data_IF_771500165558
#
_entry.id   IF_771500165558
#
_cell.length_a   1.000
_cell.length_b   1.000
_cell.length_c   1.000
_cell.angle_alpha   90.00
_cell.angle_beta   90.00
_cell.angle_gamma   90.00
#
_symmetry.space_group_name_H-M   'P 1'
#
loop_
_entity.id
_entity.type
_entity.pdbx_description
1 polymer ?
#
# COMPACT_ATOMS: atom_id res chain seq x y z
N UNK A 1 -26.37 41.61 9.90
CA UNK A 1 -27.44 41.38 10.52
C UNK A 1 -27.39 39.79 10.17
N UNK A 2 -27.68 39.19 11.15
CA UNK A 2 -27.70 37.69 10.96
C UNK A 2 -28.74 36.76 11.33
N UNK A 3 -29.13 36.30 10.09
CA UNK A 3 -30.63 34.93 9.76
C UNK A 3 -29.93 33.95 9.76
N UNK A 4 -30.34 33.52 11.25
CA UNK A 4 -30.56 31.82 11.78
C UNK A 4 -31.85 31.29 10.91
N UNK A 5 -31.56 30.29 9.94
CA UNK A 5 -32.16 29.37 9.65
C UNK A 5 -32.37 28.27 10.57
N UNK A 6 -33.42 27.71 10.97
CA UNK A 6 -33.54 26.50 11.70
C UNK A 6 -34.45 25.55 10.88
N UNK A 7 -33.43 24.43 10.02
CA UNK A 7 -34.03 23.29 9.07
C UNK A 7 -34.23 22.28 10.07
N UNK A 8 -35.64 22.11 10.29
CA UNK A 8 -36.19 21.20 11.51
C UNK A 8 -36.14 19.29 10.81
N UNK A 9 -35.51 18.67 11.73
CA UNK A 9 -35.37 17.27 11.90
C UNK A 9 -36.47 16.29 11.47
N UNK A 10 -36.67 15.84 10.50
CA UNK A 10 -37.40 14.71 9.90
C UNK A 10 -36.78 13.45 10.32
N UNK A 11 -37.85 12.87 11.47
CA UNK A 11 -37.55 11.34 11.70
C UNK A 11 -37.93 10.26 10.33
N UNK A 12 -37.39 9.44 9.65
CA UNK A 12 -38.21 8.44 8.88
C UNK A 12 -37.44 7.00 9.33
N UNK A 13 -38.37 6.45 9.62
CA UNK A 13 -38.80 4.82 9.38
C UNK A 13 -37.25 4.14 9.64
N UNK A 14 -37.12 2.99 10.51
CA UNK A 14 -36.23 1.81 10.07
C UNK A 14 -37.06 0.87 9.42
N UNK A 15 -36.53 0.66 8.28
CA UNK A 15 -36.88 -0.82 6.99
C UNK A 15 -35.97 -1.31 7.53
N UNK A 16 -36.41 -2.65 8.11
CA UNK A 16 -35.90 -4.09 8.21
C UNK A 16 -35.42 -4.94 7.26
N UNK A 17 -34.23 -5.25 6.98
CA UNK A 17 -34.36 -5.87 5.43
C UNK A 17 -34.43 -7.44 6.32
N UNK A 18 -35.45 -7.73 4.86
CA UNK A 18 -35.62 -9.48 4.91
C UNK A 18 -34.82 -10.39 4.57
N UNK A 19 -33.67 -11.07 5.43
CA UNK A 19 -32.51 -12.25 4.98
C UNK A 19 -33.17 -13.11 4.16
N UNK A 20 -32.72 -13.25 2.96
CA UNK A 20 -32.81 -13.95 1.90
C UNK A 20 -31.96 -15.44 2.30
N UNK A 21 -32.50 -16.64 2.78
CA UNK A 21 -31.81 -17.64 2.98
C UNK A 21 -30.51 -18.34 2.01
N UNK A 22 -29.03 -17.91 1.84
CA UNK A 22 -28.62 -18.06 0.35
C UNK A 22 -28.30 -19.58 0.75
N UNK A 23 -28.55 -20.59 -0.63
CA UNK A 23 -28.13 -21.92 -0.87
C UNK A 23 -26.98 -22.46 -0.66
N UNK A 24 -26.84 -23.13 0.21
CA UNK A 24 -25.30 -23.88 0.79
C UNK A 24 -24.91 -24.68 -0.68
N UNK A 25 -24.19 -24.16 -1.34
CA UNK A 25 -23.39 -24.90 -2.59
C UNK A 25 -22.20 -25.72 -1.79
N UNK A 26 -22.29 -26.74 -1.84
CA UNK A 26 -21.35 -28.10 -0.95
C UNK A 26 -20.18 -28.22 -2.09
N UNK A 27 -19.42 -28.01 -1.67
CA UNK A 27 -17.90 -27.74 -2.12
C UNK A 27 -17.91 -29.45 -2.76
N UNK A 28 -16.97 -29.18 -4.32
CA UNK A 28 -16.79 -30.59 -4.88
C UNK A 28 -15.51 -31.21 -4.14
N UNK A 29 -15.66 -32.26 -4.37
CA UNK A 29 -14.76 -33.34 -3.77
C UNK A 29 -13.11 -33.12 -4.31
N UNK A 30 -12.41 -33.17 -3.43
CA UNK A 30 -10.27 -32.66 -3.66
C UNK A 30 -10.70 -34.03 -4.63
N UNK A 31 -9.56 -34.35 -6.12
CA UNK A 31 -9.12 -35.15 -6.50
C UNK A 31 -7.67 -35.70 -6.03
N UNK A 32 -7.70 -36.70 -5.45
CA UNK A 32 -6.25 -37.37 -4.61
C UNK A 32 -5.40 -37.49 -5.69
N UNK A 33 -4.09 -37.09 -5.18
CA UNK A 33 -2.64 -37.93 -5.75
C UNK A 33 -1.97 -37.22 -6.66
N UNK A 34 -0.98 -36.28 -6.59
CA UNK A 34 0.35 -36.38 -7.45
C UNK A 34 1.72 -35.77 -6.45
N UNK A 35 2.43 -37.28 -6.85
CA UNK A 35 3.40 -37.52 -6.08
C UNK A 35 4.25 -36.51 -6.32
N UNK A 36 5.29 -36.72 -4.77
CA UNK A 36 6.36 -36.32 -4.51
C UNK A 36 7.80 -36.92 -5.80
N UNK A 37 8.26 -35.53 -6.82
CA UNK A 37 9.75 -36.20 -7.08
C UNK A 37 10.68 -36.07 -6.71
N UNK A 38 11.62 -36.53 -6.43
CA UNK A 38 13.34 -36.36 -5.99
C UNK A 38 14.06 -35.15 -6.26
N UNK A 39 14.58 -34.42 -5.20
CA UNK A 39 15.52 -33.10 -5.51
C UNK A 39 17.13 -33.47 -6.46
N UNK A 40 17.04 -32.93 -7.73
CA UNK A 40 18.53 -32.84 -8.33
C UNK A 40 19.10 -31.64 -7.55
N UNK A 41 19.99 -31.89 -6.36
CA UNK A 41 21.18 -31.17 -6.29
C UNK A 41 22.44 -30.98 -7.62
N UNK A 42 22.58 -29.68 -7.48
CA UNK A 42 24.19 -30.06 -8.15
C UNK A 42 24.81 -28.08 -7.81
N UNK A 43 25.95 -28.52 -7.22
CA UNK A 43 26.91 -27.76 -6.55
C UNK A 43 27.68 -27.40 -7.71
N UNK A 44 28.00 -26.11 -7.66
CA UNK A 44 29.43 -25.32 -8.93
C UNK A 44 30.07 -24.53 -7.99
N UNK A 45 31.01 -25.00 -6.95
CA UNK A 45 31.90 -24.56 -6.82
C UNK A 45 32.85 -23.23 -7.40
N UNK A 46 32.71 -21.89 -7.29
CA UNK A 46 33.40 -20.87 -8.15
C UNK A 46 34.63 -20.67 -7.40
N UNK A 47 35.65 -20.56 -8.18
CA UNK A 47 37.24 -19.94 -7.65
C UNK A 47 37.36 -18.73 -7.15
N UNK A 48 38.38 -18.84 -5.92
CA UNK A 48 38.68 -17.98 -5.04
C UNK A 48 39.50 -17.27 -5.57
N UNK A 49 39.46 -15.51 -5.72
CA UNK A 49 40.11 -15.07 -7.23
C UNK A 49 40.22 -13.17 -6.48
N UNK A 50 41.39 -12.94 -5.62
CA UNK A 50 42.53 -11.96 -5.93
C UNK A 50 42.64 -10.72 -4.92
N UNK A 51 42.96 -10.23 -4.50
CA UNK A 51 43.33 -9.41 -3.73
C UNK A 51 43.04 -8.00 -4.90
N UNK A 52 42.43 -6.91 -4.79
CA UNK A 52 42.45 -5.61 -4.88
C UNK A 52 42.96 -4.38 -4.28
N UNK A 53 43.98 -3.72 -3.82
CA UNK A 53 43.90 -2.91 -2.83
C UNK A 53 43.22 -1.20 -3.06
N UNK A 54 42.82 -0.49 -1.89
CA UNK A 54 42.94 0.78 -1.50
C UNK A 54 42.08 1.86 -2.62
N UNK A 55 41.07 2.25 -2.11
CA UNK A 55 41.01 3.58 -3.01
C UNK A 55 40.29 4.11 -1.91
N UNK A 56 40.33 4.61 -0.53
CA UNK A 56 39.95 6.12 -0.07
C UNK A 56 39.42 7.00 -0.49
N UNK A 57 38.31 6.99 -0.84
CA UNK A 57 37.09 8.29 -1.00
C UNK A 57 36.31 8.60 0.23
N UNK A 58 36.47 9.24 1.45
CA UNK A 58 35.15 9.86 2.21
C UNK A 58 34.11 10.54 1.70
N UNK A 59 33.49 9.89 0.68
CA UNK A 59 32.56 10.41 -0.16
C UNK A 59 31.55 10.52 1.05
N UNK A 60 31.01 12.05 1.94
CA UNK A 60 29.80 11.48 2.98
C UNK A 60 28.90 10.73 2.34
N UNK A 61 28.90 9.36 3.15
CA UNK A 61 27.80 8.85 2.92
C UNK A 61 26.03 9.32 3.21
N UNK A 62 25.99 9.25 1.82
CA UNK A 62 24.19 9.75 1.93
C UNK A 62 23.68 9.28 2.89
N UNK A 63 22.92 9.91 4.30
CA UNK A 63 21.97 9.24 4.79
C UNK A 63 21.42 8.24 4.71
N UNK A 64 21.60 7.09 5.53
CA UNK A 64 21.31 5.75 4.66
C UNK A 64 19.41 5.63 5.39
N UNK A 65 18.88 5.93 4.53
CA UNK A 65 17.13 5.51 4.55
C UNK A 65 17.00 4.46 5.15
N UNK A 66 16.28 4.83 6.26
CA UNK A 66 15.42 3.48 7.32
C UNK A 66 14.59 2.72 6.34
N UNK A 67 14.92 1.55 7.29
CA UNK A 67 14.28 0.24 6.49
C UNK A 67 13.05 0.13 7.56
N UNK A 68 11.77 0.04 7.04
CA UNK A 68 10.95 0.01 7.92
C UNK A 68 10.85 -1.25 8.98
N UNK A 69 10.97 -2.44 8.15
CA UNK A 69 11.28 -3.72 8.60
C UNK A 69 12.41 -3.77 10.13
N UNK A 70 13.23 -2.91 9.73
CA UNK A 70 14.50 -3.40 10.91
C UNK A 70 14.26 -2.40 11.95
N UNK A 71 13.50 -1.45 11.83
CA UNK A 71 12.79 -0.41 12.77
C UNK A 71 11.21 -0.39 12.80
N UNK A 72 10.38 -0.64 13.73
CA UNK A 72 9.48 -0.78 13.34
C UNK A 72 9.12 0.29 14.19
N UNK A 73 7.61 0.54 13.71
CA UNK A 73 6.79 1.77 14.43
C UNK A 73 6.59 1.71 16.13
N UNK A 74 6.75 2.60 16.62
CA UNK A 74 5.96 2.55 18.15
C UNK A 74 4.78 1.35 18.22
N UNK A 75 4.72 0.90 19.25
CA UNK A 75 3.17 0.57 19.31
C UNK A 75 2.10 1.28 19.85
N UNK A 76 2.13 2.47 20.13
CA UNK A 76 1.16 3.55 20.73
C UNK A 76 0.76 4.04 19.61
N UNK A 77 -0.53 3.76 19.74
CA UNK A 77 -1.42 4.36 18.67
C UNK A 77 -1.47 5.82 19.00
N UNK A 78 -1.72 6.54 17.84
CA UNK A 78 -1.78 8.07 17.16
C UNK A 78 -2.62 8.30 16.70
N UNK A 79 -3.17 9.63 16.77
CA UNK A 79 -3.91 10.69 15.30
C UNK A 79 -3.30 10.77 14.50
N UNK A 80 -4.05 10.69 13.17
CA UNK A 80 -3.61 10.70 12.12
C UNK A 80 -2.57 12.11 12.19
N UNK A 81 -1.11 12.36 11.56
CA UNK A 81 -0.53 13.55 11.25
C UNK A 81 -1.52 14.27 10.35
N UNK A 82 -1.72 15.62 10.83
CA UNK A 82 -2.24 16.74 9.60
C UNK A 82 -0.76 16.69 8.90
N UNK A 83 -1.64 16.98 7.42
CA UNK A 83 -1.15 17.52 6.35
C UNK A 83 0.35 17.82 6.17
N UNK A 84 0.48 19.10 7.07
CA UNK A 84 1.77 20.07 7.35
C UNK A 84 2.85 18.93 8.43
N UNK A 85 2.15 18.22 8.68
CA UNK A 85 3.03 17.45 9.54
C UNK A 85 4.23 15.97 8.52
N UNK A 86 3.82 16.11 7.28
CA UNK A 86 4.33 15.60 6.47
C UNK A 86 5.63 15.69 5.69
N UNK A 87 5.78 17.04 6.08
CA UNK A 87 6.66 17.93 5.14
C UNK A 87 8.12 17.63 5.87
N UNK A 88 8.18 17.41 7.52
CA UNK A 88 8.94 16.93 8.07
C UNK A 88 8.80 15.34 8.41
N UNK A 89 8.26 14.87 7.87
CA UNK A 89 7.75 13.19 8.55
C UNK A 89 9.37 12.51 7.43
N UNK A 90 9.79 11.64 8.16
CA UNK A 90 11.00 10.56 7.70
C UNK A 90 10.66 9.75 6.69
N UNK A 91 11.59 9.82 5.12
CA UNK A 91 11.37 8.99 4.19
C UNK A 91 12.05 7.47 4.71
N UNK A 92 11.38 6.24 4.72
CA UNK A 92 11.61 5.01 4.77
C UNK A 92 11.71 4.12 3.91
N UNK A 93 12.98 2.83 3.42
CA UNK A 93 12.74 2.08 2.82
C UNK A 93 11.24 1.17 2.83
N UNK A 94 11.28 0.75 1.91
CA UNK A 94 10.13 -0.44 1.95
C UNK A 94 10.81 -1.87 1.65
N UNK A 95 9.92 -3.07 2.12
CA UNK A 95 10.59 -4.52 1.88
C UNK A 95 10.76 -4.61 0.65
N UNK A 96 9.89 -4.14 -0.34
CA UNK A 96 9.86 -3.93 -1.98
C UNK A 96 9.54 -2.83 -2.72
N UNK A 97 10.18 -2.40 -3.17
CA UNK A 97 9.71 -1.38 -4.01
C UNK A 97 9.96 -1.32 -5.57
N UNK A 98 9.29 -1.30 -6.32
CA UNK A 98 9.39 -1.70 -8.04
C UNK A 98 8.78 -0.43 -8.61
N UNK A 99 8.06 0.22 -7.93
CA UNK A 99 7.80 1.88 -8.41
C UNK A 99 9.06 2.01 -9.11
N UNK A 100 10.21 2.37 -8.67
CA UNK A 100 11.25 3.14 -8.94
C UNK A 100 11.02 4.49 -8.34
N UNK A 101 11.39 5.46 -9.11
CA UNK A 101 10.89 7.52 -8.58
C UNK A 101 9.51 7.55 -8.91
N UNK A 102 8.20 6.84 -9.08
CA UNK A 102 6.81 6.88 -9.13
C UNK A 102 6.20 7.21 -7.43
N UNK A 103 6.77 6.28 -6.54
CA UNK A 103 6.47 5.92 -5.52
C UNK A 103 7.02 6.63 -4.43
N UNK A 104 6.80 7.18 -3.56
CA UNK A 104 7.68 7.65 -2.26
C UNK A 104 7.09 7.66 -0.73
N UNK A 105 7.91 6.77 -0.21
CA UNK A 105 7.48 6.44 1.13
C UNK A 105 8.18 7.02 2.60
N UNK A 106 7.21 7.74 3.02
CA UNK A 106 7.07 8.32 4.38
C UNK A 106 6.94 7.90 5.55
N UNK A 107 7.05 8.24 6.92
CA UNK A 107 6.97 7.64 8.03
C UNK A 107 6.82 8.46 9.12
N UNK A 108 6.11 9.03 9.71
CA UNK A 108 5.33 9.85 11.47
C UNK A 108 4.84 9.28 11.89
N UNK A 109 5.87 9.11 13.09
CA UNK A 109 5.01 8.36 14.41
C UNK A 109 4.51 7.04 13.53
N UNK A 110 3.54 5.87 13.89
CA UNK A 110 2.83 4.59 13.59
C UNK A 110 2.33 5.06 12.19
N UNK A 111 1.73 6.18 11.10
CA UNK A 111 1.98 6.63 10.20
C UNK A 111 2.71 6.35 8.74
N UNK A 112 2.46 5.30 7.98
CA UNK A 112 2.77 5.54 6.29
C UNK A 112 2.41 6.51 5.76
N UNK A 113 3.00 6.89 4.75
CA UNK A 113 2.34 7.97 3.59
C UNK A 113 3.34 6.96 2.34
N UNK A 114 2.48 6.85 1.51
CA UNK A 114 3.22 6.72 0.05
C UNK A 114 2.47 7.70 -1.25
N UNK A 115 3.21 8.20 -1.29
CA UNK A 115 3.11 8.87 -2.59
C UNK A 115 3.11 8.71 -4.01
N UNK A 116 2.45 8.42 -4.61
CA UNK A 116 2.76 7.58 -6.21
C UNK A 116 1.99 8.74 -7.24
N UNK A 117 2.91 9.02 -8.07
CA UNK A 117 2.70 9.84 -9.50
C UNK A 117 1.88 8.77 -10.47
N UNK A 118 0.48 8.44 -10.96
CA UNK A 118 0.58 7.31 -11.99
C UNK A 118 -0.46 8.87 -13.02
N UNK A 119 -0.15 8.52 -14.10
CA UNK A 119 -1.26 8.81 -15.50
C UNK A 119 -2.52 8.62 -15.19
N UNK A 120 -3.52 9.51 -15.34
CA UNK A 120 -4.50 9.20 -15.57
C UNK A 120 -5.40 7.97 -14.83
N UNK A 121 -5.26 8.50 -13.25
CA UNK A 121 -5.47 7.38 -11.85
C UNK A 121 -6.84 7.41 -12.14
N UNK A 122 -8.04 6.76 -11.88
CA UNK A 122 -9.35 5.69 -12.23
C UNK A 122 -9.96 6.02 -10.85
N UNK A 123 -9.15 4.83 -10.29
CA UNK A 123 -9.36 4.46 -8.97
C UNK A 123 -8.38 3.80 -7.88
N UNK A 124 -8.78 3.99 -6.50
CA UNK A 124 -8.01 3.16 -5.34
C UNK A 124 -8.90 2.76 -4.93
N UNK A 125 -8.32 1.28 -4.62
CA UNK A 125 -9.58 0.37 -3.38
C UNK A 125 -8.29 -0.91 -2.86
N UNK A 126 -8.83 -0.73 -2.04
CA UNK A 126 -8.65 -1.77 -0.76
C UNK A 126 -9.14 -2.99 -0.74
N UNK A 127 -8.26 -3.91 -0.73
CA UNK A 127 -8.46 -5.52 -0.86
C UNK A 127 -8.00 -5.76 0.48
N UNK A 128 -8.95 -6.73 1.20
CA UNK A 128 -8.64 -7.57 2.62
C UNK A 128 -9.70 -7.10 3.97
N UNK A 129 -9.22 -7.57 4.69
CA UNK A 129 -10.50 -7.45 5.84
C UNK A 129 -9.38 -6.40 6.98
N UNK A 130 -9.11 -5.90 7.19
CA UNK A 130 -8.39 -5.45 8.20
C UNK A 130 -8.31 -3.84 8.51
N UNK A 131 -8.23 -3.57 9.52
CA UNK A 131 -8.22 -1.98 10.38
C UNK A 131 -9.15 -0.89 9.42
N UNK A 132 -9.57 -0.69 8.48
CA UNK A 132 -9.53 0.61 8.10
C UNK A 132 -8.42 1.56 8.09
N UNK A 133 -9.00 3.24 8.82
CA UNK A 133 -8.33 4.08 8.73
C UNK A 133 -7.20 4.53 7.66
N UNK A 134 -7.64 3.98 6.12
CA UNK A 134 -6.59 4.14 5.24
C UNK A 134 -7.49 5.79 4.58
N UNK A 135 -6.69 6.63 4.30
CA UNK A 135 -7.11 8.05 3.58
C UNK A 135 -6.43 7.89 1.97
N UNK A 136 -7.06 8.13 1.22
CA UNK A 136 -6.91 8.78 0.29
C UNK A 136 -6.27 10.16 -0.63
N UNK A 137 -5.49 11.00 -0.89
CA UNK A 137 -5.47 12.17 -1.53
C UNK A 137 -5.38 12.02 -2.85
N UNK A 138 -5.88 12.72 -3.65
CA UNK A 138 -5.92 12.65 -4.83
C UNK A 138 -5.21 13.91 -5.70
N UNK A 139 -3.88 13.84 -5.96
CA UNK A 139 -3.54 14.72 -7.14
C UNK A 139 -3.99 15.00 -8.40
N UNK A 140 -4.97 16.36 -8.18
CA UNK A 140 -5.46 16.56 -9.51
C UNK A 140 -4.36 17.88 -10.12
N UNK A 141 -4.45 18.05 -11.37
CA UNK A 141 -3.63 18.86 -11.97
C UNK A 141 -5.00 20.36 -12.49
N UNK A 142 -4.43 21.17 -12.56
CA UNK A 142 -5.68 22.32 -13.53
C UNK A 142 -5.85 22.07 -14.66
N UNK A 143 -6.93 21.92 -14.99
CA UNK A 143 -7.22 21.38 -16.04
C UNK A 143 -7.26 19.88 -16.72
N UNK A 144 -6.87 18.85 -15.81
CA UNK A 144 -6.64 17.74 -16.47
C UNK A 144 -8.44 17.03 -16.17
N UNK A 145 -9.06 15.98 -16.37
CA UNK A 145 -10.12 15.31 -16.24
C UNK A 145 -10.27 14.30 -15.02
N UNK A 146 -8.77 13.47 -14.72
CA UNK A 146 -8.16 12.58 -14.33
C UNK A 146 -6.71 12.96 -13.61
N UNK A 147 -6.83 12.62 -12.15
CA UNK A 147 -5.75 12.94 -11.35
C UNK A 147 -4.93 12.34 -11.29
N UNK A 148 -3.18 13.09 -11.54
CA UNK A 148 -2.21 12.54 -11.99
C UNK A 148 -1.24 11.60 -10.72
N UNK A 149 -1.73 11.48 -9.33
CA UNK A 149 -1.50 10.84 -8.36
C UNK A 149 -1.73 10.61 -7.30
N UNK A 150 -1.90 10.14 -6.59
CA UNK A 150 -2.33 9.57 -5.08
C UNK A 150 -1.33 9.92 -3.95
N UNK A 151 -1.56 10.18 -2.93
CA UNK A 151 -1.00 10.41 -1.47
C UNK A 151 -2.03 8.97 -1.12
N UNK A 152 -1.57 8.08 -0.19
CA UNK A 152 -2.31 7.00 0.31
C UNK A 152 -1.48 7.11 1.84
N UNK A 153 -2.52 6.84 3.12
CA UNK A 153 -2.02 7.20 4.25
C UNK A 153 -2.29 6.17 5.06
N UNK A 154 -1.91 5.15 6.15
CA UNK A 154 -2.86 4.30 6.81
C UNK A 154 -1.53 4.01 8.28
N UNK A 155 -2.24 3.80 9.15
CA UNK A 155 -1.45 3.43 10.32
C UNK A 155 -0.41 2.22 10.02
N UNK A 156 0.39 2.18 10.47
CA UNK A 156 1.36 0.32 10.24
C UNK A 156 1.06 -0.09 11.79
N UNK A 157 0.59 -0.99 11.91
CA UNK A 157 0.51 -1.98 13.62
C UNK A 157 0.58 -3.23 12.85
N UNK A 158 0.99 -4.12 14.15
CA UNK A 158 1.08 -5.31 14.39
C UNK A 158 -0.73 -6.51 14.47
N UNK A 159 -0.53 -7.06 13.12
CA UNK A 159 -1.56 -7.72 12.97
C UNK A 159 -2.12 -7.19 11.51
N UNK A 160 -1.53 -6.04 11.20
CA UNK A 160 -2.67 -5.32 9.89
C UNK A 160 -1.78 -6.47 8.50
N UNK A 161 -3.01 -5.75 7.76
CA UNK A 161 -2.57 -6.92 6.19
C UNK A 161 -3.94 -6.02 5.25
N UNK A 162 -3.33 -5.50 4.56
CA UNK A 162 -3.87 -4.72 3.49
C UNK A 162 -3.39 -4.71 2.06
N UNK A 163 -4.10 -4.87 0.71
CA UNK A 163 -3.49 -4.69 -0.25
C UNK A 163 -4.57 -3.68 -1.17
N UNK A 164 -3.54 -2.43 -1.81
CA UNK A 164 -4.24 -1.57 -1.86
C UNK A 164 -3.47 -1.35 -3.28
N UNK A 165 -5.08 -0.78 -4.41
CA UNK A 165 -4.60 -1.07 -5.80
C UNK A 165 -4.96 0.16 -6.05
N UNK A 166 -3.37 0.72 -6.74
CA UNK A 166 -4.09 2.03 -7.68
C UNK A 166 -4.21 1.75 -8.99
N UNK A 167 -5.23 2.50 -9.61
CA UNK A 167 -5.53 1.85 -10.83
C UNK A 167 -5.71 3.15 -11.81
N UNK A 168 -5.39 2.88 -13.09
CA UNK A 168 -5.36 3.68 -14.13
C UNK A 168 -6.32 3.59 -15.55
N UNK A 169 -6.56 4.54 -15.80
CA UNK A 169 -7.83 4.78 -16.97
C UNK A 169 -6.44 4.90 -18.56
N UNK A 170 -7.08 4.33 -19.13
CA UNK A 170 -6.60 4.45 -20.81
C UNK A 170 -7.82 4.36 -21.90
N UNK A 171 -7.32 5.47 -22.32
CA UNK A 171 -8.75 5.43 -23.55
C UNK A 171 -8.23 4.43 -24.96
N UNK A 172 -8.91 3.43 -25.11
CA UNK A 172 -8.73 2.63 -26.45
C UNK A 172 -9.63 3.36 -27.46
N UNK A 173 -9.54 2.53 -28.72
CA UNK A 173 -10.02 2.97 -29.44
C UNK A 173 -11.39 2.68 -29.69
N UNK A 174 -12.45 3.93 -30.37
CA UNK A 174 -13.43 4.46 -30.28
C UNK A 174 -14.13 4.93 -28.64
N UNK A 175 -12.92 5.20 -28.03
CA UNK A 175 -13.45 5.95 -26.78
C UNK A 175 -14.23 4.95 -25.61
N UNK A 176 -13.79 3.92 -25.55
CA UNK A 176 -14.07 2.93 -24.54
C UNK A 176 -12.67 3.03 -23.49
N UNK A 177 -13.15 3.28 -22.23
CA UNK A 177 -12.18 3.45 -20.89
C UNK A 177 -11.58 1.91 -20.36
N UNK A 178 -10.48 1.44 -20.96
CA UNK A 178 -9.69 0.17 -20.23
C UNK A 178 -9.02 0.86 -19.00
N UNK A 179 -9.53 -0.09 -18.08
CA UNK A 179 -8.81 -0.03 -16.65
C UNK A 179 -7.78 -0.81 -16.15
N UNK A 180 -6.34 -0.17 -16.09
CA UNK A 180 -5.15 -0.82 -15.72
C UNK A 180 -4.94 -0.78 -14.12
N UNK A 181 -4.00 -2.18 -13.24
CA UNK A 181 -3.19 -1.63 -11.86
C UNK A 181 -1.82 -1.20 -12.47
N UNK A 182 -2.00 0.40 -12.03
CA UNK A 182 -0.43 0.85 -12.11
C UNK A 182 0.18 0.62 -11.17
N UNK A 183 -0.39 0.67 -10.00
CA UNK A 183 0.49 -0.02 -8.84
C UNK A 183 -0.18 -0.84 -7.64
N UNK A 184 0.05 -1.57 -6.93
CA UNK A 184 -0.45 -2.65 -6.06
C UNK A 184 0.39 -2.18 -4.74
N UNK A 185 0.24 -1.85 -3.51
CA UNK A 185 0.47 -1.79 -2.23
C UNK A 185 -0.17 -2.91 -1.29
N UNK A 186 1.06 -3.36 -0.79
CA UNK A 186 0.51 -4.46 -0.10
C UNK A 186 1.23 -4.07 1.39
N UNK A 187 0.50 -4.45 2.33
CA UNK A 187 1.05 -4.19 3.86
C UNK A 187 0.64 -5.57 4.09
N UNK A 188 1.77 -5.79 5.24
CA UNK A 188 1.62 -7.40 6.26
C UNK A 188 2.75 -7.06 7.57
N UNK A 189 2.21 -7.32 8.63
CA UNK A 189 2.61 -7.52 9.70
C UNK A 189 2.25 -8.17 10.98
N UNK A 190 2.65 -9.68 10.83
CA UNK A 190 2.30 -11.03 11.43
C UNK A 190 2.49 -11.03 12.79
N UNK A 191 1.96 -11.43 13.19
CA UNK A 191 2.24 -11.94 14.75
C UNK A 191 3.88 -12.96 14.84
N UNK A 192 4.85 -11.90 15.58
CA UNK A 192 6.31 -13.16 15.40
C UNK A 192 7.04 -12.41 14.29
N UNK A 193 6.68 -11.64 13.69
CA UNK A 193 7.71 -10.64 12.73
C UNK A 193 8.18 -10.11 13.53
N UNK A 194 9.26 -9.56 12.91
CA UNK A 194 10.00 -8.86 13.95
C UNK A 194 9.93 -6.94 13.36
N UNK A 195 9.01 -7.13 11.89
CA UNK A 195 8.63 -5.83 11.79
C UNK A 195 7.77 -5.85 10.56
N UNK A 196 6.76 -4.83 10.46
CA UNK A 196 6.12 -4.76 8.99
C UNK A 196 6.44 -4.84 7.48
N UNK A 197 6.49 -5.94 6.67
CA UNK A 197 6.27 -6.15 5.66
C UNK A 197 5.81 -5.27 4.27
N UNK A 198 6.27 -3.93 4.50
CA UNK A 198 5.53 -2.95 3.04
C UNK A 198 6.20 -3.35 1.91
N UNK A 199 5.59 -3.33 0.79
CA UNK A 199 5.93 -3.19 -0.56
C UNK A 199 4.97 -2.34 -1.47
N UNK A 200 5.70 -1.98 -2.79
CA UNK A 200 4.86 -1.28 -3.59
C UNK A 200 5.31 -2.08 -5.15
N UNK A 201 4.43 -2.82 -5.58
CA UNK A 201 4.39 -3.54 -6.58
C UNK A 201 3.81 -2.88 -8.03
#
# INVERSE_FOLDING_TARGET
MKKLLWIGTALLGALAPALAAEPQIAPPAAPDGAAAGPRAETGAALPDGGDGAAGGGEGAAAPAVRALEAAPPAPERTPRPAMAEWDDAEPVRLARDKSGAACKARMRREWLRIDCTAQSLAAVRTLGASAGEEWFRLDQKNGEELASGVSVVFPVRRGDRRVIEILTGMWAYRGELGISTSFVISEQWLDGDAGPLVSVL
#
